data_IF_322940361689
#
_entry.id   IF_322940361689
#
_cell.length_a   1.000
_cell.length_b   1.000
_cell.length_c   1.000
_cell.angle_alpha   90.00
_cell.angle_beta   90.00
_cell.angle_gamma   90.00
#
_symmetry.space_group_name_H-M   'P 1'
#
loop_
_entity.id
_entity.type
_entity.pdbx_description
1 polymer ?
#
# COMPACT_ATOMS: atom_id res chain seq x y z
N UNK A 1 -15.12 20.93 -2.99
CA UNK A 1 -14.08 20.78 -3.19
C UNK A 1 -13.54 19.31 -2.66
N UNK A 2 -12.98 18.01 -3.29
CA UNK A 2 -12.75 17.28 -3.51
C UNK A 2 -11.59 16.69 -2.47
N UNK A 3 -12.00 16.35 -1.27
CA UNK A 3 -11.36 15.90 -0.08
C UNK A 3 -10.24 15.40 -0.90
N UNK A 4 -8.66 15.60 -0.17
CA UNK A 4 -7.59 14.84 -0.78
C UNK A 4 -8.17 13.05 0.16
N UNK A 5 -7.33 12.06 -0.59
CA UNK A 5 -7.46 10.92 0.11
C UNK A 5 -6.36 11.11 1.09
N UNK A 6 -6.47 10.23 2.08
CA UNK A 6 -5.86 9.71 3.21
C UNK A 6 -4.34 9.54 2.55
N UNK A 7 -3.16 9.94 3.28
CA UNK A 7 -1.96 9.79 2.68
C UNK A 7 -1.75 7.86 3.00
N UNK A 8 -0.80 7.90 2.50
CA UNK A 8 -0.54 6.32 2.82
C UNK A 8 0.20 6.11 4.38
N UNK A 9 0.01 5.49 5.19
CA UNK A 9 0.71 5.31 6.29
C UNK A 9 -0.17 6.19 7.39
N UNK A 10 -0.96 7.09 6.92
CA UNK A 10 -1.65 7.89 7.82
C UNK A 10 -2.90 7.39 8.23
N UNK A 11 -3.25 7.99 9.51
CA UNK A 11 -4.48 7.54 10.23
C UNK A 11 -5.69 8.90 10.41
N UNK A 12 -6.68 8.49 10.13
CA UNK A 12 -7.69 9.60 9.96
C UNK A 12 -8.18 10.22 11.57
N UNK A 13 -9.09 10.93 11.88
CA UNK A 13 -9.77 11.19 13.40
C UNK A 13 -9.85 10.09 13.94
N UNK A 14 -9.28 10.22 15.30
CA UNK A 14 -9.49 8.81 16.17
C UNK A 14 -11.05 9.57 17.06
N UNK A 15 -11.74 8.61 17.17
CA UNK A 15 -12.71 8.63 17.57
C UNK A 15 -12.87 7.35 19.28
N UNK A 16 -13.32 7.90 20.17
CA UNK A 16 -13.85 7.38 20.94
C UNK A 16 -14.56 7.09 21.91
N UNK A 17 -15.42 5.81 22.44
CA UNK A 17 -17.09 5.92 23.11
C UNK A 17 -16.35 4.48 23.89
N UNK A 18 -17.25 5.25 24.98
CA UNK A 18 -17.73 4.14 26.27
C UNK A 18 -18.24 2.96 25.57
N UNK A 19 -17.94 1.97 25.56
CA UNK A 19 -18.06 0.19 25.04
C UNK A 19 -19.13 -0.83 26.11
N UNK A 20 -18.58 -0.55 27.65
CA UNK A 20 -19.25 -1.12 28.80
C UNK A 20 -19.41 -0.12 29.83
N UNK A 21 -20.75 -0.46 30.32
CA UNK A 21 -21.18 0.10 31.71
C UNK A 21 -21.11 -1.13 32.24
N UNK A 22 -21.08 -0.50 33.96
CA UNK A 22 -21.52 -1.88 34.72
C UNK A 22 -22.75 -1.66 34.78
N UNK A 23 -23.14 -2.17 36.22
CA UNK A 23 -24.72 -2.04 36.81
C UNK A 23 -25.26 -1.02 37.19
N UNK A 24 -24.30 -0.02 37.94
CA UNK A 24 -24.91 1.22 38.10
C UNK A 24 -24.38 2.13 37.12
N UNK A 25 -24.40 1.68 35.94
CA UNK A 25 -24.17 2.87 34.82
C UNK A 25 -22.82 3.50 34.60
N UNK A 26 -21.77 3.31 35.25
CA UNK A 26 -20.76 3.41 35.26
C UNK A 26 -19.95 2.88 34.14
N UNK A 27 -18.79 3.96 33.13
CA UNK A 27 -17.99 3.36 32.20
C UNK A 27 -17.15 2.53 33.10
N UNK A 28 -16.98 1.03 32.51
CA UNK A 28 -15.70 0.42 32.82
C UNK A 28 -14.88 0.11 31.81
N UNK A 29 -15.61 0.51 30.82
CA UNK A 29 -14.51 0.24 29.25
C UNK A 29 -14.80 1.35 28.15
N UNK A 30 -13.54 1.19 27.68
CA UNK A 30 -13.45 2.20 26.33
C UNK A 30 -12.80 2.00 25.34
N UNK A 31 -13.19 2.25 24.16
CA UNK A 31 -13.24 1.63 22.65
C UNK A 31 -12.66 3.20 22.02
N UNK A 32 -11.30 3.24 21.45
CA UNK A 32 -10.63 3.82 20.52
C UNK A 32 -10.46 3.39 18.97
N UNK A 33 -11.23 4.06 17.87
CA UNK A 33 -10.95 3.46 16.75
C UNK A 33 -10.66 4.69 15.93
N UNK A 34 -9.77 4.16 15.14
CA UNK A 34 -9.50 5.13 13.73
C UNK A 34 -9.16 4.43 12.39
N UNK A 35 -9.64 5.45 11.23
CA UNK A 35 -9.07 4.24 10.11
C UNK A 35 -7.75 5.10 9.58
N UNK A 36 -6.92 3.55 8.98
CA UNK A 36 -5.71 3.59 8.60
C UNK A 36 -5.73 3.24 7.39
N UNK A 37 -4.92 3.94 6.11
CA UNK A 37 -4.17 3.80 5.43
C UNK A 37 -3.04 2.71 5.02
N UNK A 38 -3.44 1.49 5.21
CA UNK A 38 -2.57 0.67 4.51
C UNK A 38 -1.52 0.49 3.37
N UNK A 39 -0.22 0.36 2.78
CA UNK A 39 0.37 0.59 1.76
C UNK A 39 -0.16 0.13 0.52
N UNK A 40 -0.73 -1.24 0.92
CA UNK A 40 -1.56 -1.84 -0.03
C UNK A 40 -2.55 -1.05 -0.38
N UNK A 41 -3.08 0.30 -0.51
CA UNK A 41 -3.88 1.43 -0.89
C UNK A 41 -5.00 0.80 -0.40
N UNK A 42 -5.39 0.06 0.45
CA UNK A 42 -6.59 -0.28 1.14
C UNK A 42 -6.75 0.21 3.13
N UNK A 43 -8.20 1.50 2.89
CA UNK A 43 -8.35 1.50 4.45
C UNK A 43 -8.95 0.82 5.26
N UNK A 44 -8.15 0.35 6.47
CA UNK A 44 -8.83 -0.61 7.55
C UNK A 44 -8.90 0.18 8.51
N UNK A 45 -9.68 -0.08 9.62
CA UNK A 45 -10.28 0.36 10.91
C UNK A 45 -9.42 -0.36 11.45
N UNK A 46 -8.46 0.04 12.46
CA UNK A 46 -7.97 -0.35 13.60
C UNK A 46 -8.64 0.32 15.12
N UNK A 47 -8.57 -0.52 16.34
CA UNK A 47 -9.60 -0.17 16.96
C UNK A 47 -8.60 -0.85 18.49
N UNK A 48 -8.40 -0.02 19.49
CA UNK A 48 -7.90 -0.43 20.79
C UNK A 48 -9.07 -0.27 21.83
N UNK A 49 -8.82 -1.03 22.92
CA UNK A 49 -9.95 -0.73 23.54
C UNK A 49 -9.08 -0.68 25.20
N UNK A 50 -9.51 0.18 26.71
CA UNK A 50 -8.88 0.08 27.38
C UNK A 50 -9.76 0.49 28.97
N UNK A 51 -9.83 0.60 29.92
CA UNK A 51 -10.78 1.16 31.13
C UNK A 51 -11.00 2.73 31.09
N UNK A 52 -10.36 3.50 30.64
CA UNK A 52 -10.28 4.85 30.52
C UNK A 52 -9.77 5.80 29.10
N UNK A 53 -11.22 6.25 28.80
CA UNK A 53 -11.13 7.37 27.40
C UNK A 53 -9.38 7.45 27.21
N UNK A 54 -8.61 8.10 27.62
CA UNK A 54 -7.64 8.46 27.87
C UNK A 54 -6.30 6.90 27.06
N UNK A 55 -6.40 6.19 28.03
CA UNK A 55 -6.03 4.88 27.54
C UNK A 55 -6.39 4.22 26.45
N UNK A 56 -7.24 4.22 26.39
CA UNK A 56 -7.77 3.96 25.12
C UNK A 56 -7.32 4.30 23.47
N UNK A 57 -7.36 5.55 23.65
CA UNK A 57 -6.34 6.51 22.63
C UNK A 57 -5.15 6.29 22.34
N UNK A 58 -4.48 6.48 23.63
CA UNK A 58 -2.89 5.90 23.81
C UNK A 58 -2.46 5.01 23.14
N UNK A 59 -3.34 3.72 23.82
CA UNK A 59 -3.23 2.58 22.89
C UNK A 59 -3.34 2.43 21.52
N UNK A 60 -4.49 3.17 21.33
CA UNK A 60 -4.64 3.07 19.50
C UNK A 60 -3.31 3.96 19.07
N UNK A 61 -2.99 4.95 19.45
CA UNK A 61 -2.23 5.86 18.45
C UNK A 61 -0.66 4.69 18.51
N UNK A 62 -0.36 3.79 19.57
CA UNK A 62 0.74 3.15 19.87
C UNK A 62 0.56 2.08 18.84
N UNK A 63 -0.71 1.64 18.42
CA UNK A 63 -0.91 0.31 17.62
C UNK A 63 -0.79 1.49 15.86
N UNK A 64 -1.12 2.92 15.68
CA UNK A 64 -1.19 2.95 14.35
C UNK A 64 0.43 3.85 14.43
N UNK A 65 1.10 3.81 15.57
CA UNK A 65 2.82 4.27 15.19
C UNK A 65 3.11 3.12 14.83
N UNK A 66 2.73 1.86 15.70
CA UNK A 66 3.93 0.74 15.19
C UNK A 66 3.12 0.07 13.69
N UNK A 67 2.14 0.37 13.45
CA UNK A 67 1.72 0.16 12.12
C UNK A 67 2.22 0.88 10.83
N UNK A 68 2.64 2.18 11.45
CA UNK A 68 3.49 3.03 10.42
C UNK A 68 4.46 2.59 10.08
N UNK A 69 5.12 2.47 11.24
CA UNK A 69 6.81 1.59 11.40
C UNK A 69 6.55 0.45 10.34
N UNK A 70 6.13 -0.44 10.86
CA UNK A 70 6.16 -1.89 9.78
C UNK A 70 5.92 -1.09 8.58
N UNK A 71 5.47 -0.33 7.87
CA UNK A 71 5.24 0.56 6.94
C UNK A 71 6.21 0.91 6.34
N UNK A 72 7.00 1.42 6.97
CA UNK A 72 8.41 2.14 6.72
C UNK A 72 9.76 1.31 6.47
N UNK A 73 9.44 -0.05 7.46
CA UNK A 73 10.72 -0.77 7.30
C UNK A 73 10.60 -1.69 6.05
N UNK A 74 9.52 -1.83 5.07
CA UNK A 74 9.10 -2.46 4.43
C UNK A 74 9.49 -1.64 2.89
N UNK A 75 10.44 -0.80 2.78
CA UNK A 75 10.91 0.16 1.55
C UNK A 75 10.47 -0.75 0.16
N UNK A 76 9.49 -0.78 -0.23
CA UNK A 76 9.07 -1.23 -1.12
C UNK A 76 7.96 -0.04 -1.84
N UNK A 77 9.15 1.21 -2.09
CA UNK A 77 8.69 1.77 -3.53
C UNK A 77 7.38 1.45 -4.33
N UNK A 78 6.65 2.28 -4.59
CA UNK A 78 5.23 2.22 -6.32
C UNK A 78 6.18 1.53 -7.47
N UNK A 79 7.51 1.44 -7.34
CA UNK A 79 8.37 1.26 -8.77
C UNK A 79 8.65 -0.74 -8.17
N UNK A 80 8.78 -1.22 -7.11
CA UNK A 80 9.33 -1.69 -6.83
C UNK A 80 8.89 -3.26 -6.16
N UNK A 81 7.71 -3.61 -6.16
CA UNK A 81 6.79 -4.73 -5.87
C UNK A 81 6.84 -5.78 -6.94
N UNK A 82 6.77 -5.30 -8.20
CA UNK A 82 6.53 -6.57 -9.28
C UNK A 82 7.90 -7.13 -9.69
N UNK A 83 8.97 -6.38 -9.57
CA UNK A 83 9.78 -7.22 -10.13
C UNK A 83 10.61 -8.21 -9.69
N UNK A 84 10.91 -7.77 -8.00
CA UNK A 84 11.41 -8.46 -7.20
C UNK A 84 10.71 -9.56 -7.16
N UNK A 85 9.48 -9.32 -6.71
CA UNK A 85 8.56 -10.65 -7.03
C UNK A 85 8.90 -11.73 -8.38
N UNK A 86 8.73 -11.21 -9.62
CA UNK A 86 8.90 -11.87 -10.66
C UNK A 86 10.77 -12.43 -10.62
N UNK A 87 11.87 -12.02 -9.73
CA UNK A 87 12.79 -12.25 -10.16
C UNK A 87 12.75 -13.96 -8.91
N UNK A 88 12.17 -14.13 -8.15
CA UNK A 88 12.23 -14.45 -6.71
C UNK A 88 11.10 -15.78 -7.84
N UNK A 89 10.17 -15.02 -8.09
CA UNK A 89 9.38 -16.32 -9.15
C UNK A 89 10.06 -17.41 -10.09
N UNK A 90 10.88 -16.11 -10.67
CA UNK A 90 11.59 -17.00 -11.97
C UNK A 90 13.12 -17.86 -11.34
N UNK A 91 13.36 -17.56 -10.14
CA UNK A 91 14.41 -18.59 -9.67
C UNK A 91 13.25 -19.75 -9.06
N UNK A 92 12.44 -19.64 -8.43
CA UNK A 92 11.68 -20.87 -7.93
C UNK A 92 10.86 -21.48 -9.31
N UNK A 93 10.78 -21.39 -10.46
CA UNK A 93 10.20 -21.54 -11.90
C UNK A 93 11.48 -22.35 -12.46
N UNK A 94 12.44 -21.61 -12.54
CA UNK A 94 14.21 -22.29 -13.04
C UNK A 94 14.33 -23.70 -12.30
N UNK A 95 14.14 -23.96 -11.18
CA UNK A 95 13.65 -24.79 -9.65
C UNK A 95 13.37 -26.31 -9.91
N UNK A 96 11.71 -25.73 -10.76
CA UNK A 96 10.96 -26.69 -10.80
C UNK A 96 11.12 -27.48 -12.25
N UNK A 97 11.63 -26.22 -12.80
CA UNK A 97 12.01 -27.00 -14.44
C UNK A 97 13.49 -28.06 -14.54
N UNK A 98 14.28 -28.11 -13.47
CA UNK A 98 15.22 -28.98 -12.94
C UNK A 98 14.86 -30.22 -12.51
N UNK A 99 13.56 -29.99 -11.67
CA UNK A 99 12.59 -31.45 -11.43
C UNK A 99 11.79 -31.64 -11.82
N UNK A 100 11.83 -31.34 -13.42
CA UNK A 100 11.33 -32.32 -14.75
C UNK A 100 9.87 -32.14 -14.51
N UNK A 101 9.36 -31.44 -13.82
CA UNK A 101 7.87 -31.05 -13.73
C UNK A 101 7.60 -30.20 -14.54
N UNK A 102 8.17 -29.59 -15.63
CA UNK A 102 7.48 -28.07 -16.38
C UNK A 102 8.15 -27.75 -17.66
N UNK A 103 7.77 -28.09 -18.64
CA UNK A 103 8.02 -27.75 -20.10
C UNK A 103 9.00 -26.42 -19.77
N UNK A 104 10.11 -25.89 -20.42
CA UNK A 104 11.14 -25.31 -20.98
C UNK A 104 10.42 -24.17 -21.60
N UNK A 105 9.68 -23.87 -22.72
CA UNK A 105 9.13 -23.20 -23.76
C UNK A 105 8.26 -21.96 -22.84
N UNK A 106 7.69 -22.55 -21.60
CA UNK A 106 6.62 -21.02 -20.59
C UNK A 106 8.06 -19.82 -20.59
N UNK A 107 9.21 -20.21 -19.74
CA UNK A 107 9.97 -19.21 -19.95
C UNK A 107 10.61 -18.32 -21.08
N UNK A 108 10.82 -18.95 -21.75
CA UNK A 108 10.96 -18.06 -23.09
C UNK A 108 9.38 -17.05 -23.41
N UNK A 109 8.71 -17.46 -23.18
CA UNK A 109 7.46 -16.90 -23.68
C UNK A 109 7.23 -15.60 -22.62
N UNK A 110 7.57 -16.01 -21.66
CA UNK A 110 7.44 -14.34 -20.39
C UNK A 110 8.76 -13.63 -20.48
N UNK A 111 10.23 -14.39 -20.83
CA UNK A 111 11.03 -13.17 -20.65
C UNK A 111 10.98 -12.47 -22.36
N UNK A 112 10.54 -12.80 -22.84
CA UNK A 112 10.45 -12.02 -24.44
C UNK A 112 9.01 -10.67 -24.13
N UNK A 113 8.10 -11.03 -23.51
CA UNK A 113 7.18 -10.16 -23.43
C UNK A 113 7.49 -8.57 -22.26
N UNK A 114 8.28 -9.11 -21.49
CA UNK A 114 9.09 -8.17 -20.70
C UNK A 114 10.16 -7.67 -21.04
N UNK A 115 11.07 -8.28 -22.38
CA UNK A 115 12.11 -7.32 -23.56
C UNK A 115 11.51 -6.43 -24.30
N UNK A 116 10.35 -6.50 -24.90
CA UNK A 116 8.99 -6.13 -25.50
C UNK A 116 8.20 -4.72 -24.85
N UNK A 117 7.87 -4.85 -23.66
CA UNK A 117 7.68 -3.75 -22.59
C UNK A 117 8.91 -2.49 -22.55
N UNK A 118 10.02 -2.77 -21.97
CA UNK A 118 10.90 -2.08 -21.74
C UNK A 118 11.63 -1.27 -23.08
N UNK A 119 11.55 -1.88 -24.22
CA UNK A 119 12.13 -1.55 -25.47
C UNK A 119 11.15 0.13 -25.95
N UNK A 120 9.69 -0.31 -25.43
CA UNK A 120 8.83 0.37 -25.87
C UNK A 120 8.44 1.64 -24.92
N UNK A 121 8.94 2.18 -23.72
CA UNK A 121 9.13 3.12 -22.65
C UNK A 121 10.13 4.06 -23.05
N UNK A 122 11.08 3.67 -24.30
CA UNK A 122 12.11 4.50 -24.01
C UNK A 122 12.96 5.12 -25.44
N UNK A 123 11.15 5.13 -26.47
CA UNK A 123 11.04 5.73 -27.64
C UNK A 123 9.56 6.81 -27.47
N UNK A 124 9.65 7.13 -26.24
CA UNK A 124 8.96 8.62 -26.37
C UNK A 124 9.78 9.93 -26.34
N UNK A 125 10.70 10.20 -27.74
CA UNK A 125 10.85 11.25 -28.08
C UNK A 125 10.16 12.78 -27.39
N UNK A 126 10.84 13.52 -27.16
CA UNK A 126 10.24 14.61 -26.67
C UNK A 126 9.77 15.55 -28.16
N UNK A 127 8.22 15.36 -27.79
CA UNK A 127 7.52 16.26 -28.78
C UNK A 127 7.96 17.80 -29.30
N UNK A 128 8.53 17.30 -29.83
CA UNK A 128 8.88 18.89 -30.22
C UNK A 128 7.78 20.23 -30.46
N UNK A 129 7.99 21.41 -29.68
CA UNK A 129 6.75 22.30 -29.87
C UNK A 129 6.48 23.02 -30.92
N UNK A 130 5.19 22.79 -31.35
CA UNK A 130 4.65 23.44 -32.68
C UNK A 130 5.04 24.91 -32.32
N UNK A 131 5.79 25.39 -33.69
CA UNK A 131 5.89 26.85 -33.57
C UNK A 131 4.45 27.30 -33.46
N UNK A 132 4.18 28.63 -32.85
CA UNK A 132 2.66 29.56 -32.94
C UNK A 132 2.69 30.52 -34.23
N UNK A 133 1.92 30.10 -35.01
CA UNK A 133 1.17 30.66 -36.12
C UNK A 133 1.24 31.75 -35.38
N UNK A 134 1.28 32.82 -35.95
CA UNK A 134 0.94 34.36 -35.75
C UNK A 134 -0.10 34.44 -36.65
N UNK A 135 -1.13 34.97 -36.59
CA UNK A 135 -2.25 35.56 -37.60
C UNK A 135 -1.53 36.30 -38.34
N UNK A 136 -1.58 37.10 -39.99
CA UNK A 136 -1.43 38.02 -39.95
C UNK A 136 -3.21 38.38 -40.76
N UNK A 137 -3.76 39.18 -40.44
CA UNK A 137 -4.45 40.23 -41.00
C UNK A 137 -5.73 40.61 -40.03
#
# INVERSE_FOLDING_TARGET
MSRPPLPIGTWGNVRSRAERKDAEGKVVSWRASAYFRDHDGHTREVTASAKTKGAAEHRLLAKLRDRAKITQSGELSPTDKINDLIDLWIEKFEERIEDGSRSPTTLTTLTTLTTLTTLTHSHQEPRTARPRRTPDW
#
